data_IF_109258315748
#
_entry.id   IF_109258315748
#
_cell.length_a   1.000
_cell.length_b   1.000
_cell.length_c   1.000
_cell.angle_alpha   90.00
_cell.angle_beta   90.00
_cell.angle_gamma   90.00
#
_symmetry.space_group_name_H-M   'P 1'
#
loop_
_entity.id
_entity.type
_entity.pdbx_description
1 polymer ?
#
# COMPACT_ATOMS: atom_id res chain seq x y z
N UNK A 1 103.94 -27.70 -12.87
CA UNK A 1 103.37 -29.42 -13.17
C UNK A 1 102.70 -30.02 -11.96
N UNK A 2 101.16 -30.32 -12.17
CA UNK A 2 100.50 -30.38 -13.05
C UNK A 2 99.08 -30.25 -13.10
N UNK A 3 98.03 -29.75 -13.65
CA UNK A 3 96.63 -30.62 -13.78
C UNK A 3 95.51 -30.22 -12.73
N UNK A 4 94.83 -30.57 -12.71
CA UNK A 4 93.41 -30.33 -13.96
C UNK A 4 92.19 -29.35 -13.51
N UNK A 5 91.28 -29.46 -14.84
CA UNK A 5 90.01 -28.78 -14.69
C UNK A 5 89.27 -29.46 -14.42
N UNK A 6 87.84 -28.93 -13.66
CA UNK A 6 86.54 -29.72 -14.02
C UNK A 6 85.52 -28.61 -13.44
N UNK A 7 84.84 -27.53 -14.45
CA UNK A 7 83.65 -27.12 -14.48
C UNK A 7 82.71 -28.03 -13.27
N UNK A 8 81.99 -27.87 -12.60
CA UNK A 8 80.70 -28.25 -12.27
C UNK A 8 79.52 -27.07 -12.17
N UNK A 9 78.65 -26.77 -12.67
CA UNK A 9 77.65 -26.12 -12.64
C UNK A 9 76.91 -26.46 -11.59
N UNK A 10 76.86 -25.67 -10.37
CA UNK A 10 75.39 -26.12 -9.52
C UNK A 10 74.09 -25.60 -9.75
N UNK A 11 73.21 -25.99 -10.44
CA UNK A 11 72.26 -25.65 -10.35
C UNK A 11 71.13 -25.19 -9.17
N UNK A 12 70.32 -24.03 -9.11
CA UNK A 12 69.90 -23.78 -8.34
C UNK A 12 68.40 -24.20 -8.29
N UNK A 13 68.16 -25.31 -7.40
CA UNK A 13 66.32 -25.85 -8.11
C UNK A 13 65.83 -24.55 -6.94
N UNK A 14 65.20 -23.91 -7.43
CA UNK A 14 63.95 -23.62 -6.49
C UNK A 14 62.80 -24.04 -6.68
N UNK A 15 63.07 -24.36 -5.48
CA UNK A 15 61.13 -24.99 -5.26
C UNK A 15 60.25 -24.77 -4.90
N UNK A 16 59.28 -23.98 -5.84
CA UNK A 16 58.12 -23.31 -5.63
C UNK A 16 57.21 -24.00 -5.07
N UNK A 17 57.31 -24.00 -3.87
CA UNK A 17 55.75 -24.90 -3.33
C UNK A 17 54.82 -23.48 -3.45
N UNK A 18 53.80 -23.69 -4.97
CA UNK A 18 52.36 -23.12 -4.94
C UNK A 18 52.11 -23.90 -3.50
N UNK A 19 51.56 -23.15 -2.25
CA UNK A 19 50.87 -23.18 -1.16
C UNK A 19 49.15 -23.24 -2.39
N UNK A 20 48.69 -24.38 -2.71
CA UNK A 20 47.50 -24.30 -3.03
C UNK A 20 46.68 -24.08 -1.43
N UNK A 21 46.47 -22.86 -1.18
CA UNK A 21 45.39 -22.16 -0.77
C UNK A 21 43.92 -22.92 -0.52
N UNK A 22 43.23 -24.14 0.01
CA UNK A 22 41.95 -24.50 -0.41
C UNK A 22 41.53 -23.35 0.48
N UNK A 23 40.82 -22.81 -0.80
CA UNK A 23 39.95 -21.06 -0.23
C UNK A 23 38.75 -21.70 0.51
N UNK A 24 38.62 -22.17 1.57
CA UNK A 24 37.41 -22.58 2.53
C UNK A 24 35.80 -21.96 1.23
N UNK A 25 35.21 -22.62 0.90
CA UNK A 25 33.72 -22.41 0.73
C UNK A 25 33.38 -21.47 1.71
N UNK A 26 32.94 -20.36 1.87
CA UNK A 26 32.42 -19.79 3.20
C UNK A 26 31.06 -20.36 2.88
N UNK A 27 29.81 -20.98 4.35
CA UNK A 27 28.94 -21.40 3.81
C UNK A 27 28.16 -19.83 3.17
N UNK A 28 27.62 -20.42 2.52
CA UNK A 28 26.14 -18.81 2.01
C UNK A 28 25.54 -19.06 3.01
N UNK A 29 25.11 -17.79 3.42
CA UNK A 29 24.03 -17.16 3.96
C UNK A 29 22.31 -17.49 3.69
N UNK A 30 22.44 -18.07 4.14
CA UNK A 30 20.80 -18.50 3.31
C UNK A 30 19.60 -17.64 4.46
N UNK A 31 18.38 -17.54 3.99
CA UNK A 31 17.58 -16.31 4.58
C UNK A 31 15.98 -16.89 4.64
N UNK A 32 14.89 -16.67 5.99
CA UNK A 32 13.52 -17.56 5.49
C UNK A 32 13.75 -18.89 5.66
N UNK A 33 12.65 -19.26 5.56
CA UNK A 33 12.26 -20.75 6.47
C UNK A 33 11.56 -21.87 5.31
N UNK A 34 12.51 -23.15 5.17
CA UNK A 34 12.19 -23.90 3.91
C UNK A 34 12.57 -25.43 4.74
N UNK A 35 10.99 -26.35 4.63
CA UNK A 35 11.71 -27.69 4.49
C UNK A 35 12.54 -28.11 3.28
N UNK A 36 14.26 -27.97 3.83
CA UNK A 36 14.93 -28.45 2.75
C UNK A 36 15.19 -29.70 2.50
N UNK A 37 15.21 -30.72 3.46
CA UNK A 37 15.20 -31.72 2.65
C UNK A 37 13.83 -32.64 2.08
N UNK A 38 12.53 -31.84 2.00
CA UNK A 38 11.90 -32.29 1.21
C UNK A 38 11.73 -31.55 -0.08
N UNK A 39 12.29 -30.40 -0.35
CA UNK A 39 12.21 -29.63 -1.32
C UNK A 39 13.15 -30.03 -2.27
N UNK A 40 14.73 -30.79 -1.63
CA UNK A 40 15.67 -31.63 -2.40
C UNK A 40 15.17 -33.12 -2.80
N UNK A 41 14.00 -33.32 -2.38
CA UNK A 41 13.55 -34.48 -2.31
C UNK A 41 12.74 -34.58 -3.83
N UNK A 42 12.22 -33.04 -4.19
CA UNK A 42 11.08 -32.83 -5.23
C UNK A 42 11.72 -32.66 -6.71
N UNK A 43 11.13 -32.86 -7.33
CA UNK A 43 11.28 -32.38 -8.97
C UNK A 43 11.30 -30.79 -8.85
N UNK A 44 12.03 -30.53 -9.62
CA UNK A 44 12.77 -28.94 -9.60
C UNK A 44 12.74 -28.18 -10.69
N UNK A 45 12.44 -26.56 -11.33
CA UNK A 45 12.76 -26.25 -12.29
C UNK A 45 13.41 -24.87 -11.74
N UNK A 46 14.41 -24.85 -12.47
CA UNK A 46 15.24 -23.20 -12.45
C UNK A 46 15.23 -22.59 -13.63
N UNK A 47 14.47 -21.28 -13.09
CA UNK A 47 14.86 -20.16 -14.01
C UNK A 47 16.08 -18.42 -13.37
N UNK A 48 16.08 -18.11 -14.72
CA UNK A 48 17.18 -17.23 -14.95
C UNK A 48 17.07 -15.37 -14.78
N UNK A 49 16.97 -14.89 -13.72
CA UNK A 49 16.63 -13.67 -13.82
C UNK A 49 17.87 -12.61 -13.52
N UNK A 50 17.95 -12.61 -15.02
CA UNK A 50 19.23 -12.16 -15.50
C UNK A 50 18.99 -10.31 -15.52
N UNK A 51 17.76 -9.61 -15.98
CA UNK A 51 17.82 -8.43 -16.86
C UNK A 51 17.56 -7.12 -15.76
N UNK A 52 17.45 -7.47 -14.63
CA UNK A 52 16.92 -6.79 -13.39
C UNK A 52 18.36 -6.03 -12.82
N UNK A 53 19.76 -6.23 -13.49
CA UNK A 53 20.80 -5.44 -13.09
C UNK A 53 22.08 -5.94 -13.72
N UNK A 54 22.89 -5.20 -14.35
CA UNK A 54 24.33 -5.29 -14.90
C UNK A 54 24.86 -5.81 -14.18
N UNK A 55 25.35 -5.82 -12.52
CA UNK A 55 26.25 -6.37 -11.85
C UNK A 55 26.23 -8.07 -11.34
N UNK A 56 24.45 -7.49 -10.94
CA UNK A 56 24.13 -8.81 -10.27
C UNK A 56 23.42 -9.84 -11.48
N UNK A 57 22.99 -10.92 -11.08
CA UNK A 57 22.43 -11.85 -11.41
C UNK A 57 21.44 -12.60 -10.44
N UNK A 58 20.43 -13.45 -10.95
CA UNK A 58 19.84 -14.17 -9.53
C UNK A 58 19.19 -15.71 -10.30
N UNK A 59 19.17 -16.92 -9.64
CA UNK A 59 18.48 -17.78 -10.14
C UNK A 59 17.17 -18.49 -9.21
N UNK A 60 15.98 -18.86 -9.72
CA UNK A 60 14.97 -18.87 -8.75
C UNK A 60 15.25 -20.40 -9.39
N UNK A 61 15.31 -21.05 -8.26
CA UNK A 61 14.67 -22.79 -8.41
C UNK A 61 13.46 -23.11 -7.58
N UNK A 62 12.63 -23.80 -7.87
CA UNK A 62 11.18 -23.79 -7.36
C UNK A 62 10.76 -25.50 -7.68
N UNK A 63 9.46 -25.85 -6.59
CA UNK A 63 9.21 -26.95 -7.16
C UNK A 63 8.66 -27.17 -8.69
N UNK A 64 8.47 -28.33 -9.28
CA UNK A 64 7.59 -28.49 -10.45
C UNK A 64 6.50 -29.10 -10.39
N UNK A 65 5.85 -27.97 -9.37
CA UNK A 65 3.87 -28.69 -9.97
C UNK A 65 3.20 -27.54 -10.21
N UNK A 66 1.65 -27.71 -9.85
CA UNK A 66 0.99 -27.06 -10.56
C UNK A 66 0.29 -25.59 -9.34
N UNK A 67 0.77 -26.11 -8.13
CA UNK A 67 0.52 -25.53 -7.12
C UNK A 67 0.69 -24.09 -6.84
N UNK A 68 0.16 -23.18 -6.37
CA UNK A 68 -0.06 -21.69 -6.98
C UNK A 68 1.22 -21.29 -5.41
N UNK A 69 1.33 -22.02 -4.36
CA UNK A 69 2.54 -21.67 -3.29
C UNK A 69 2.90 -22.92 -3.36
N UNK A 70 4.51 -22.47 -3.71
CA UNK A 70 5.12 -23.75 -4.21
C UNK A 70 6.83 -23.25 -3.19
N UNK A 71 7.80 -24.93 -2.89
CA UNK A 71 8.71 -24.43 -2.09
C UNK A 71 9.74 -23.91 -3.14
N UNK A 72 10.89 -23.04 -2.60
CA UNK A 72 11.78 -22.88 -3.51
C UNK A 72 12.99 -21.88 -3.26
N UNK A 73 14.14 -21.88 -4.13
CA UNK A 73 14.93 -20.88 -3.14
C UNK A 73 15.10 -19.81 -4.33
N UNK A 74 16.02 -18.61 -3.46
CA UNK A 74 15.95 -17.64 -4.78
C UNK A 74 17.40 -17.33 -4.36
N UNK A 75 18.47 -17.43 -5.34
CA UNK A 75 19.78 -17.40 -5.05
C UNK A 75 20.15 -15.87 -5.92
N UNK A 76 21.02 -14.80 -5.28
CA UNK A 76 21.35 -13.97 -5.76
C UNK A 76 23.39 -13.89 -5.98
N UNK A 77 23.55 -13.41 -7.07
CA UNK A 77 24.81 -13.64 -7.40
C UNK A 77 25.76 -12.47 -8.25
N UNK A 78 27.18 -12.26 -7.76
CA UNK A 78 27.71 -11.07 -8.66
C UNK A 78 27.78 -11.88 -10.11
N UNK A 79 27.56 -11.37 -10.74
CA UNK A 79 27.59 -11.39 -12.22
C UNK A 79 28.99 -12.41 -12.88
N UNK A 80 30.09 -12.05 -12.25
CA UNK A 80 31.39 -12.68 -12.82
C UNK A 80 31.70 -13.79 -11.40
N UNK A 81 31.08 -13.81 -10.54
CA UNK A 81 30.97 -14.45 -9.33
C UNK A 81 30.08 -16.14 -9.65
N UNK A 82 30.39 -16.99 -9.75
CA UNK A 82 29.91 -18.51 -9.58
C UNK A 82 29.43 -18.38 -8.16
N UNK A 83 29.55 -18.50 -6.95
CA UNK A 83 29.34 -18.30 -5.74
C UNK A 83 28.19 -17.48 -5.21
N UNK A 84 26.88 -17.86 -5.07
CA UNK A 84 25.91 -16.92 -4.57
C UNK A 84 26.53 -15.86 -3.47
N UNK A 85 26.05 -14.25 -3.45
CA UNK A 85 26.04 -13.56 -2.15
C UNK A 85 25.11 -14.06 -1.38
N UNK A 86 24.27 -14.56 -1.58
CA UNK A 86 23.24 -15.08 -0.14
C UNK A 86 22.40 -15.67 -1.27
N UNK A 87 21.32 -16.52 0.09
CA UNK A 87 20.29 -17.38 -0.54
C UNK A 87 18.88 -17.00 0.11
N UNK A 88 17.67 -16.51 -0.41
CA UNK A 88 16.29 -16.65 0.34
C UNK A 88 15.73 -17.94 0.01
N UNK A 89 14.81 -18.67 0.92
CA UNK A 89 14.59 -19.89 1.38
C UNK A 89 12.96 -19.54 1.64
N UNK A 90 11.78 -20.35 0.79
CA UNK A 90 10.84 -20.82 1.35
C UNK A 90 9.87 -21.72 0.94
N UNK A 91 8.53 -22.08 1.67
CA UNK A 91 8.42 -23.44 1.56
C UNK A 91 6.80 -22.61 0.46
N UNK A 92 6.90 -21.14 0.47
CA UNK A 92 5.00 -20.53 -0.69
C UNK A 92 5.40 -19.36 -1.41
N UNK A 93 6.56 -19.84 -2.15
CA UNK A 93 6.65 -18.69 -3.28
C UNK A 93 5.54 -18.93 -4.74
N UNK A 94 5.16 -17.42 -4.34
CA UNK A 94 4.35 -17.43 -5.97
C UNK A 94 5.07 -16.77 -6.69
N UNK A 95 4.58 -17.99 -8.16
CA UNK A 95 5.20 -17.42 -9.31
C UNK A 95 4.79 -16.93 -10.51
N UNK A 96 4.53 -15.61 -10.87
CA UNK A 96 3.85 -15.13 -12.43
C UNK A 96 5.10 -14.94 -13.33
N UNK A 97 4.73 -15.95 -14.56
CA UNK A 97 5.44 -16.32 -15.53
C UNK A 97 4.43 -15.65 -16.66
N UNK A 98 5.49 -15.29 -17.57
CA UNK A 98 4.85 -14.57 -18.99
C UNK A 98 4.61 -15.93 -19.42
N UNK A 99 3.40 -15.56 -20.56
CA UNK A 99 2.93 -16.44 -21.39
C UNK A 99 4.06 -16.98 -22.17
N UNK A 100 5.45 -15.70 -22.11
CA UNK A 100 6.76 -16.83 -22.86
C UNK A 100 7.30 -18.14 -22.24
N UNK A 101 7.09 -18.45 -20.62
CA UNK A 101 8.10 -18.68 -20.12
C UNK A 101 9.31 -18.00 -19.15
N UNK A 102 8.62 -16.26 -18.85
CA UNK A 102 9.92 -15.86 -18.17
C UNK A 102 9.47 -15.35 -17.39
N UNK A 103 9.96 -15.70 -16.01
CA UNK A 103 9.80 -15.08 -14.67
C UNK A 103 9.54 -13.39 -14.63
N UNK A 104 9.14 -12.46 -14.41
CA UNK A 104 9.03 -11.32 -13.85
C UNK A 104 9.79 -11.03 -12.66
N UNK A 105 10.71 -9.81 -13.08
CA UNK A 105 11.32 -9.40 -11.92
C UNK A 105 10.82 -7.91 -11.68
N UNK A 106 10.82 -7.03 -10.91
CA UNK A 106 10.42 -5.57 -10.74
C UNK A 106 9.21 -5.36 -11.18
N UNK A 107 7.77 -6.52 -11.43
CA UNK A 107 6.78 -6.05 -10.59
C UNK A 107 6.22 -5.29 -9.65
N UNK A 108 5.66 -4.58 -9.11
CA UNK A 108 5.01 -4.41 -7.89
C UNK A 108 3.84 -3.24 -8.18
N UNK A 109 2.46 -4.12 -7.88
CA UNK A 109 1.37 -3.41 -7.83
C UNK A 109 0.94 -3.22 -6.90
N UNK A 110 0.48 -1.85 -6.23
CA UNK A 110 -0.22 -1.49 -5.02
C UNK A 110 -1.56 -1.09 -5.33
N UNK A 111 -2.07 -1.04 -4.33
CA UNK A 111 -1.71 -1.87 -2.59
C UNK A 111 -1.97 -3.23 -2.82
N UNK A 112 -2.65 -3.73 -4.34
CA UNK A 112 -3.12 -5.01 -4.70
C UNK A 112 -2.50 -5.34 -5.98
N UNK A 113 -1.67 -6.30 -5.78
CA UNK A 113 -1.18 -6.83 -7.32
C UNK A 113 -0.33 -7.37 -7.92
N UNK A 114 0.08 -8.13 -8.43
CA UNK A 114 1.30 -8.71 -8.65
C UNK A 114 2.55 -7.76 -8.22
N UNK A 115 3.47 -9.11 -7.51
CA UNK A 115 4.99 -8.43 -6.92
C UNK A 115 5.55 -9.66 -7.50
N UNK A 116 6.74 -9.24 -7.93
CA UNK A 116 7.59 -9.68 -8.29
C UNK A 116 8.11 -10.73 -7.23
N UNK A 117 8.64 -11.71 -7.70
CA UNK A 117 9.83 -12.96 -6.69
C UNK A 117 11.19 -11.74 -6.06
N UNK A 118 11.63 -11.21 -7.08
CA UNK A 118 12.72 -10.08 -6.72
C UNK A 118 12.08 -8.84 -7.70
N UNK A 119 12.75 -7.98 -6.44
CA UNK A 119 12.89 -6.11 -6.82
C UNK A 119 13.72 -5.26 -6.40
N UNK A 120 14.74 -4.90 -7.39
CA UNK A 120 15.90 -4.02 -7.19
C UNK A 120 15.90 -2.78 -7.39
N UNK A 121 15.63 -1.80 -6.48
CA UNK A 121 15.29 -0.29 -6.41
C UNK A 121 16.24 0.54 -5.08
N UNK A 122 16.16 1.47 -5.52
CA UNK A 122 16.88 1.92 -4.09
C UNK A 122 15.96 2.42 -2.94
N UNK A 123 15.65 1.84 -1.98
CA UNK A 123 14.90 2.20 -1.00
C UNK A 123 15.39 3.20 0.46
N UNK A 124 16.50 3.07 0.22
CA UNK A 124 17.23 4.01 1.61
C UNK A 124 17.21 5.79 0.82
N UNK A 125 17.34 5.37 -0.44
CA UNK A 125 17.61 7.08 -1.28
C UNK A 125 19.01 7.91 -1.31
N UNK A 126 20.19 6.06 -1.19
CA UNK A 126 21.64 6.76 -1.06
C UNK A 126 22.30 6.54 -2.57
N UNK A 127 21.51 6.13 -3.96
CA UNK A 127 21.75 6.07 -5.04
C UNK A 127 22.52 4.76 -5.82
N UNK A 128 22.74 3.83 -4.70
CA UNK A 128 22.88 2.58 -4.52
C UNK A 128 21.74 1.70 -4.66
N UNK A 129 21.11 0.47 -5.15
CA UNK A 129 19.79 -0.10 -5.52
C UNK A 129 20.38 -0.97 -4.66
N UNK A 130 18.83 -1.25 -3.88
CA UNK A 130 18.91 -2.50 -3.24
C UNK A 130 18.36 -3.25 -3.41
N UNK A 131 18.25 -4.75 -2.62
CA UNK A 131 17.16 -6.00 -3.50
C UNK A 131 15.76 -6.10 -1.81
N UNK A 132 14.99 -6.53 -2.51
CA UNK A 132 13.72 -7.23 -1.89
C UNK A 132 13.58 -8.79 -2.25
N UNK A 133 13.69 -9.45 -1.99
CA UNK A 133 13.43 -10.76 -2.57
C UNK A 133 12.51 -12.06 -1.59
N UNK A 134 11.72 -12.22 -2.54
CA UNK A 134 10.75 -12.94 -1.46
C UNK A 134 10.52 -14.32 -0.72
N UNK A 135 10.30 -14.24 0.68
CA UNK A 135 10.29 -15.13 1.19
C UNK A 135 8.75 -16.05 1.95
N UNK A 136 8.22 -15.41 1.04
CA UNK A 136 6.63 -16.92 1.02
C UNK A 136 5.33 -15.72 1.10
N UNK A 137 4.54 -15.93 1.69
CA UNK A 137 3.30 -15.34 2.49
C UNK A 137 3.26 -14.99 3.50
N UNK A 138 4.34 -14.26 4.51
CA UNK A 138 4.12 -13.91 6.00
C UNK A 138 3.76 -13.10 5.96
N UNK A 139 3.40 -11.74 4.78
CA UNK A 139 2.45 -10.71 4.96
C UNK A 139 1.21 -10.62 5.66
N UNK A 140 0.44 -9.44 5.77
CA UNK A 140 -0.96 -9.42 5.66
C UNK A 140 -2.18 -10.68 4.76
N UNK A 141 -2.84 -11.31 5.85
CA UNK A 141 -4.17 -12.26 5.44
C UNK A 141 -2.95 -12.89 4.09
N UNK A 142 -1.89 -13.64 4.32
CA UNK A 142 -1.43 -14.37 3.79
C UNK A 142 -0.76 -13.71 2.44
N UNK A 143 -0.43 -12.71 2.72
CA UNK A 143 -0.05 -12.10 1.61
C UNK A 143 1.64 -11.91 1.15
N UNK A 144 2.00 -11.59 0.05
CA UNK A 144 3.85 -11.92 -0.37
C UNK A 144 4.61 -11.07 1.04
N UNK A 145 5.69 -12.00 1.26
CA UNK A 145 7.02 -11.32 2.28
C UNK A 145 7.69 -10.96 1.39
N UNK A 146 8.85 -10.08 1.95
CA UNK A 146 10.04 -10.25 1.75
C UNK A 146 11.32 -9.91 2.46
N UNK A 147 12.42 -10.68 2.06
CA UNK A 147 13.56 -9.94 2.70
C UNK A 147 14.55 -8.72 2.02
N UNK A 148 14.65 -7.59 2.84
CA UNK A 148 15.36 -6.99 2.32
C UNK A 148 16.94 -6.92 2.72
N UNK A 149 17.81 -6.93 1.79
CA UNK A 149 19.15 -6.25 1.49
C UNK A 149 19.45 -4.77 0.90
N UNK A 150 20.22 -4.01 2.10
CA UNK A 150 20.56 -2.69 1.74
C UNK A 150 22.12 -3.00 0.58
N UNK A 151 22.11 -1.98 -0.54
CA UNK A 151 23.02 -2.04 -1.37
C UNK A 151 24.39 -1.14 -0.43
N UNK A 152 25.32 -2.00 -0.77
CA UNK A 152 26.79 -0.97 0.00
C UNK A 152 27.84 -1.22 -1.71
N UNK A 153 29.21 -0.40 -1.08
CA UNK A 153 29.86 -0.12 -2.28
C UNK A 153 30.45 -1.92 -2.45
N UNK A 154 30.42 -2.41 -1.53
CA UNK A 154 31.03 -4.31 -1.37
C UNK A 154 30.14 -5.34 -1.98
N UNK A 155 28.56 -4.98 -2.52
CA UNK A 155 27.56 -6.28 -2.32
C UNK A 155 26.34 -5.75 -1.46
N UNK A 156 25.73 -6.31 -0.60
CA UNK A 156 24.18 -6.36 0.43
C UNK A 156 25.03 -6.46 1.78
N UNK A 157 24.24 -6.31 2.35
CA UNK A 157 23.87 -6.03 3.49
C UNK A 157 22.41 -6.20 4.04
N UNK A 158 21.92 -7.31 4.94
CA UNK A 158 20.66 -7.67 5.09
C UNK A 158 19.93 -6.03 5.94
N UNK A 159 18.88 -6.06 5.93
CA UNK A 159 18.07 -5.25 7.11
C UNK A 159 17.04 -5.33 7.40
N UNK A 160 17.24 -6.07 8.92
CA UNK A 160 15.95 -6.10 9.72
C UNK A 160 14.79 -4.96 9.83
N UNK A 161 15.05 -4.09 9.50
CA UNK A 161 14.25 -2.60 9.51
C UNK A 161 13.39 -2.91 8.27
N UNK A 162 14.14 -2.77 6.75
CA UNK A 162 13.56 -2.93 6.22
C UNK A 162 12.68 -4.45 5.70
N UNK A 163 13.19 -5.41 5.90
CA UNK A 163 12.63 -6.58 6.03
C UNK A 163 11.41 -6.95 7.05
N UNK A 164 11.28 -5.86 8.09
CA UNK A 164 10.25 -5.77 9.48
C UNK A 164 8.90 -5.21 8.61
N UNK A 165 9.48 -4.22 7.49
CA UNK A 165 8.36 -3.23 7.00
C UNK A 165 7.91 -4.17 5.42
N UNK A 166 8.08 -5.19 5.03
CA UNK A 166 8.10 -6.01 4.18
C UNK A 166 7.30 -7.04 4.74
N UNK A 167 7.21 -7.63 5.88
CA UNK A 167 6.44 -8.63 6.48
C UNK A 167 5.66 -8.18 7.39
N UNK A 168 5.66 -6.93 8.40
CA UNK A 168 4.70 -6.65 9.09
C UNK A 168 3.04 -6.34 8.54
N UNK A 169 3.37 -6.16 7.30
CA UNK A 169 2.44 -4.59 6.34
C UNK A 169 1.81 -5.57 5.32
N UNK A 170 1.15 -5.01 4.58
CA UNK A 170 0.11 -5.81 3.52
C UNK A 170 0.92 -6.10 2.20
N UNK A 171 2.70 -6.67 2.13
CA UNK A 171 3.22 -6.74 1.13
C UNK A 171 4.61 -5.46 1.06
N UNK A 172 5.35 -5.07 -0.34
CA UNK A 172 5.84 -4.45 -0.05
C UNK A 172 6.27 -3.15 -0.15
N UNK A 173 6.69 -2.44 0.87
CA UNK A 173 6.25 -0.97 0.95
C UNK A 173 6.64 -0.49 -0.51
N UNK A 174 5.85 0.58 -1.00
CA UNK A 174 6.17 1.76 -1.46
C UNK A 174 7.18 2.57 -1.74
N UNK A 175 8.01 3.06 -2.22
CA UNK A 175 8.99 3.79 -2.80
C UNK A 175 8.82 4.87 -3.48
N UNK A 176 8.48 5.91 -2.59
CA UNK A 176 7.89 7.70 -3.44
C UNK A 176 9.66 8.46 -3.52
N UNK A 177 10.38 8.06 -4.40
CA UNK A 177 11.53 8.72 -4.90
C UNK A 177 11.97 10.44 -5.09
N UNK A 178 10.24 11.05 -4.84
CA UNK A 178 10.45 12.36 -5.49
C UNK A 178 9.99 13.13 -4.19
N UNK A 179 9.37 12.29 -3.07
CA UNK A 179 9.16 12.71 -1.60
C UNK A 179 10.42 12.03 -0.51
N UNK A 180 11.19 11.60 -1.54
CA UNK A 180 12.15 10.66 -0.36
C UNK A 180 11.26 9.71 0.87
N UNK A 181 10.54 9.25 0.60
CA UNK A 181 9.60 8.29 1.48
C UNK A 181 9.48 6.67 1.44
N UNK A 182 9.02 6.18 2.67
CA UNK A 182 8.48 4.76 1.66
C UNK A 182 7.27 4.80 2.77
N UNK A 183 6.36 3.91 1.60
CA UNK A 183 4.87 3.95 2.44
C UNK A 183 4.48 2.27 2.66
N UNK A 184 3.70 2.22 4.09
CA UNK A 184 3.38 0.99 4.20
C UNK A 184 1.67 0.79 3.87
N UNK A 185 1.17 -0.16 3.80
CA UNK A 185 -0.38 0.22 4.41
C UNK A 185 -0.56 -1.43 5.50
N UNK A 186 -1.52 -0.91 6.18
CA UNK A 186 -2.42 -2.39 7.20
C UNK A 186 -3.63 -2.47 7.11
N UNK A 187 -4.57 -3.09 7.55
CA UNK A 187 -6.17 -3.32 7.48
C UNK A 187 -6.20 -4.68 8.58
N UNK A 188 -7.62 -4.14 8.64
CA UNK A 188 -8.42 -5.03 9.52
C UNK A 188 -9.21 -6.30 9.20
N UNK A 189 -8.73 -6.60 7.78
CA UNK A 189 -9.99 -7.54 7.01
C UNK A 189 -10.85 -7.03 6.11
N UNK A 190 -11.43 -5.53 6.29
CA UNK A 190 -12.63 -5.21 6.03
C UNK A 190 -12.46 -3.47 5.57
N UNK A 191 -12.90 -2.59 6.03
CA UNK A 191 -13.13 -1.53 6.42
C UNK A 191 -12.32 -0.44 6.94
N UNK A 192 -11.27 -0.60 7.84
CA UNK A 192 -10.03 -0.15 8.48
C UNK A 192 -8.84 -0.54 7.90
N UNK A 193 -8.21 0.81 7.16
CA UNK A 193 -7.23 0.90 6.66
C UNK A 193 -5.98 2.24 7.24
N UNK A 194 -5.13 1.57 7.53
CA UNK A 194 -3.63 2.15 8.17
C UNK A 194 -2.56 2.06 7.01
N UNK A 195 -1.85 3.87 6.94
CA UNK A 195 -0.74 3.95 6.02
C UNK A 195 -0.12 4.13 7.34
N UNK A 196 0.68 3.81 6.86
CA UNK A 196 1.97 4.28 7.35
C UNK A 196 3.51 4.87 6.46
N UNK A 197 4.02 6.41 6.96
CA UNK A 197 4.80 6.97 5.79
C UNK A 197 6.40 7.10 6.91
N UNK A 198 7.72 6.77 6.14
CA UNK A 198 8.73 6.61 6.71
C UNK A 198 10.08 7.49 6.19
N UNK A 199 10.89 8.13 6.84
CA UNK A 199 11.74 8.85 6.59
C UNK A 199 12.87 7.96 6.55
N UNK A 200 13.72 8.08 5.94
CA UNK A 200 15.16 7.11 6.19
C UNK A 200 15.95 8.30 6.90
N UNK A 201 16.34 7.81 7.78
CA UNK A 201 17.60 8.37 8.94
C UNK A 201 18.92 7.00 8.84
N UNK A 202 20.11 7.99 8.47
CA UNK A 202 20.98 7.01 8.53
C UNK A 202 21.09 5.55 8.10
N UNK A 203 20.12 5.90 7.10
CA UNK A 203 20.04 4.16 5.94
C UNK A 203 18.81 3.67 6.49
N UNK A 204 17.87 3.88 7.62
CA UNK A 204 17.32 2.55 7.84
C UNK A 204 15.61 3.64 8.40
N UNK A 205 14.49 2.76 7.83
CA UNK A 205 13.31 3.65 8.30
C UNK A 205 12.88 4.36 9.27
N UNK A 206 12.26 4.76 9.71
CA UNK A 206 11.60 5.85 10.40
C UNK A 206 10.37 6.07 10.42
N UNK A 207 9.32 5.93 11.00
CA UNK A 207 7.77 6.20 10.76
C UNK A 207 7.67 7.87 11.12
N UNK A 208 6.93 8.51 10.15
CA UNK A 208 7.22 9.82 10.12
C UNK A 208 5.57 10.01 10.35
N UNK A 209 4.68 9.70 10.03
CA UNK A 209 2.79 10.16 9.97
C UNK A 209 2.47 8.93 9.79
N UNK A 210 1.39 8.24 10.55
CA UNK A 210 0.31 7.11 10.07
C UNK A 210 -1.22 8.06 9.87
N UNK A 211 -1.63 7.09 8.65
CA UNK A 211 -3.27 8.19 8.36
C UNK A 211 -3.98 6.41 8.59
N UNK A 212 -5.14 7.11 9.52
CA UNK A 212 -5.92 6.09 9.48
C UNK A 212 -7.26 6.17 8.24
N UNK A 213 -7.55 5.09 7.53
CA UNK A 213 -9.09 5.66 6.86
C UNK A 213 -10.14 4.87 7.36
N UNK A 214 -11.40 4.77 8.36
CA UNK A 214 -11.83 3.98 8.85
C UNK A 214 -13.32 4.61 7.90
N UNK A 215 -13.88 2.87 7.37
CA UNK A 215 -14.88 3.23 6.45
C UNK A 215 -16.28 2.68 7.48
N UNK A 216 -15.97 2.32 8.62
CA UNK A 216 -17.05 1.45 9.71
C UNK A 216 -18.36 2.78 10.08
N UNK A 217 -18.54 3.37 9.72
CA UNK A 217 -19.52 4.63 9.59
C UNK A 217 -20.72 4.33 9.47
N UNK A 218 -22.49 4.23 10.18
CA UNK A 218 -23.22 3.75 9.32
C UNK A 218 -23.97 4.33 8.16
N UNK A 219 -23.34 5.68 8.18
CA UNK A 219 -23.10 6.48 6.61
C UNK A 219 -22.51 6.18 5.47
N UNK A 220 -21.42 5.03 5.25
CA UNK A 220 -20.55 4.74 5.00
C UNK A 220 -19.78 5.36 3.77
N UNK A 221 -19.57 6.55 4.71
CA UNK A 221 -18.38 7.50 4.29
C UNK A 221 -17.20 7.51 5.03
N UNK A 222 -16.13 7.23 4.94
CA UNK A 222 -15.18 7.81 5.45
C UNK A 222 -14.17 8.33 6.16
N UNK A 223 -13.93 8.29 7.31
CA UNK A 223 -13.33 8.94 8.03
C UNK A 223 -11.69 8.90 8.11
N UNK A 224 -10.88 10.08 8.03
CA UNK A 224 -9.48 9.92 7.59
C UNK A 224 -9.40 10.45 9.24
N UNK A 225 -8.13 10.22 9.73
CA UNK A 225 -7.24 10.34 11.06
C UNK A 225 -5.92 10.33 10.90
N UNK A 226 -5.42 11.42 11.81
CA UNK A 226 -4.04 11.38 11.60
C UNK A 226 -2.85 11.34 12.78
N UNK A 227 -2.03 10.96 12.53
CA UNK A 227 -1.14 11.04 13.83
C UNK A 227 0.69 11.16 12.92
N UNK A 228 2.00 11.93 13.85
CA UNK A 228 2.74 12.12 13.48
C UNK A 228 3.67 11.87 14.45
N UNK A 229 4.66 11.28 14.04
CA UNK A 229 5.95 11.03 15.23
C UNK A 229 6.61 12.38 15.82
N UNK A 230 6.22 12.58 17.06
CA UNK A 230 6.87 13.79 17.90
C UNK A 230 8.11 12.57 18.77
N UNK A 231 9.27 12.92 18.19
CA UNK A 231 10.07 12.12 19.48
C UNK A 231 10.38 10.76 19.49
N UNK A 232 9.81 10.11 18.55
CA UNK A 232 9.60 8.60 19.38
C UNK A 232 8.06 8.35 19.17
N UNK A 233 7.53 9.24 19.71
CA UNK A 233 6.13 8.85 19.91
C UNK A 233 5.06 9.08 18.78
N UNK A 234 4.00 8.80 18.28
CA UNK A 234 3.09 8.98 17.52
C UNK A 234 2.08 9.66 18.56
N UNK A 235 1.68 10.98 17.72
CA UNK A 235 0.35 11.84 18.22
C UNK A 235 -0.29 12.72 17.53
N UNK A 236 -1.36 12.37 17.67
CA UNK A 236 -2.58 12.99 16.73
C UNK A 236 -1.99 14.55 16.51
N UNK A 237 -2.05 14.55 14.94
CA UNK A 237 -1.66 16.12 14.82
C UNK A 237 -2.98 16.93 14.66
N UNK A 238 -4.48 16.36 14.91
CA UNK A 238 -5.23 17.40 14.60
C UNK A 238 -5.95 17.14 13.46
N UNK A 239 -5.54 16.45 12.27
CA UNK A 239 -6.45 15.85 11.42
C UNK A 239 -7.57 14.69 11.81
N UNK A 240 -9.00 15.34 11.56
CA UNK A 240 -9.38 14.59 11.44
C UNK A 240 -10.71 15.12 10.47
N UNK A 241 -11.24 14.06 9.66
CA UNK A 241 -12.04 14.79 8.24
C UNK A 241 -12.79 13.52 8.02
N UNK A 242 -14.25 13.52 7.30
CA UNK A 242 -14.49 12.89 6.34
C UNK A 242 -14.85 13.04 5.15
N UNK A 243 -14.61 11.86 4.40
CA UNK A 243 -14.36 12.41 3.24
C UNK A 243 -15.42 11.28 2.01
N UNK A 244 -15.55 12.22 1.27
CA UNK A 244 -16.58 11.76 0.12
C UNK A 244 -15.68 11.15 -1.03
N UNK A 245 -15.88 9.92 -0.75
CA UNK A 245 -15.73 8.81 -2.06
C UNK A 245 -16.25 8.45 -2.93
N UNK A 246 -16.17 7.86 -3.97
CA UNK A 246 -17.22 7.08 -4.72
C UNK A 246 -17.79 6.02 -4.27
N UNK A 247 -18.65 5.13 -4.82
CA UNK A 247 -19.20 4.34 -4.33
C UNK A 247 -20.69 3.76 -4.73
N UNK A 248 -20.23 2.28 -5.52
CA UNK A 248 -21.48 2.15 -6.41
C UNK A 248 -22.52 1.80 -5.63
N UNK A 249 -22.40 1.40 -4.50
CA UNK A 249 -23.67 0.91 -3.09
C UNK A 249 -24.67 2.01 -3.22
N UNK A 250 -23.51 2.73 -2.74
CA UNK A 250 -24.03 4.38 -2.50
C UNK A 250 -25.61 5.10 -3.33
N UNK A 251 -26.69 4.90 -2.57
CA UNK A 251 -27.93 5.40 -3.79
C UNK A 251 -28.16 6.93 -3.29
N UNK A 252 -27.72 7.81 -4.25
CA UNK A 252 -27.70 9.00 -4.23
C UNK A 252 -29.40 9.18 -4.55
N UNK A 253 -29.98 10.34 -3.71
CA UNK A 253 -31.71 10.46 -4.02
C UNK A 253 -32.22 12.08 -4.41
N UNK A 254 -30.87 13.00 -4.15
CA UNK A 254 -30.83 14.01 -4.47
C UNK A 254 -29.33 14.52 -3.88
N UNK A 255 -28.91 15.59 -5.36
CA UNK A 255 -27.96 16.00 -5.38
C UNK A 255 -27.89 17.24 -5.66
N UNK A 256 -27.64 18.58 -5.82
CA UNK A 256 -27.00 19.74 -6.31
C UNK A 256 -25.78 20.49 -5.68
N UNK A 257 -25.45 21.51 -6.59
CA UNK A 257 -24.78 22.38 -6.04
C UNK A 257 -24.55 23.82 -5.77
N UNK A 258 -24.24 24.35 -4.76
CA UNK A 258 -24.71 25.78 -4.51
C UNK A 258 -23.82 26.94 -5.03
N UNK A 259 -24.60 28.12 -5.38
CA UNK A 259 -23.93 29.06 -6.01
C UNK A 259 -23.69 29.62 -5.06
N UNK A 260 -22.21 30.85 -5.04
CA UNK A 260 -21.31 30.54 -5.94
C UNK A 260 -20.22 29.71 -5.24
N UNK A 261 -20.37 28.96 -4.32
CA UNK A 261 -19.02 28.58 -3.65
C UNK A 261 -19.34 26.90 -4.16
N UNK A 262 -19.79 26.35 -5.06
CA UNK A 262 -19.71 25.13 -5.89
C UNK A 262 -20.18 23.91 -4.71
N UNK A 263 -20.18 24.22 -3.57
CA UNK A 263 -20.46 23.15 -2.31
C UNK A 263 -21.26 22.15 -2.70
N UNK A 264 -21.14 20.95 -2.89
CA UNK A 264 -22.14 20.03 -2.99
C UNK A 264 -23.07 19.48 -2.11
N UNK A 265 -24.00 19.73 -1.86
CA UNK A 265 -24.76 18.87 -1.23
C UNK A 265 -25.63 17.33 -1.63
N UNK A 266 -25.66 16.58 -1.13
CA UNK A 266 -26.20 15.42 -1.27
C UNK A 266 -26.80 14.59 -0.09
N UNK A 267 -28.22 14.06 -0.62
CA UNK A 267 -29.07 13.48 0.19
C UNK A 267 -28.88 12.16 -0.72
N UNK A 268 -28.71 11.20 0.32
CA UNK A 268 -28.03 9.66 0.00
C UNK A 268 -28.48 8.79 1.22
N UNK A 269 -28.02 7.18 0.44
CA UNK A 269 -28.12 6.02 1.38
C UNK A 269 -26.78 5.26 1.35
N UNK A 270 -26.23 5.00 2.17
CA UNK A 270 -25.18 3.43 2.38
C UNK A 270 -25.71 2.80 1.11
N UNK A 271 -26.68 2.12 1.39
CA UNK A 271 -27.40 1.27 0.62
C UNK A 271 -28.94 0.99 0.57
N UNK A 272 -29.63 0.74 -0.74
CA UNK A 272 -31.51 0.31 -0.55
C UNK A 272 -31.72 0.24 0.60
N UNK A 273 -32.85 0.97 0.93
CA UNK A 273 -33.33 0.43 2.32
C UNK A 273 -32.90 1.09 3.32
N UNK A 274 -31.62 1.71 3.45
CA UNK A 274 -30.89 1.96 4.78
C UNK A 274 -31.62 3.00 5.15
N UNK A 275 -30.90 4.25 6.19
CA UNK A 275 -31.61 5.12 6.50
C UNK A 275 -30.74 6.47 5.72
N UNK A 276 -31.49 7.50 5.61
CA UNK A 276 -31.23 8.88 4.34
C UNK A 276 -30.34 9.51 5.32
N UNK A 277 -29.39 10.14 4.87
CA UNK A 277 -28.03 10.94 4.99
C UNK A 277 -28.16 12.50 4.42
N UNK A 278 -27.48 13.01 4.83
CA UNK A 278 -27.03 14.68 4.18
C UNK A 278 -25.79 14.69 4.15
N UNK A 279 -25.22 15.05 3.08
CA UNK A 279 -23.78 15.34 3.16
C UNK A 279 -23.49 17.04 2.46
N UNK A 280 -23.22 17.93 3.24
CA UNK A 280 -22.27 19.27 2.41
C UNK A 280 -20.81 18.85 2.23
N UNK A 281 -21.05 18.60 0.86
CA UNK A 281 -19.25 18.45 0.52
C UNK A 281 -18.94 19.60 -0.31
N UNK A 282 -17.12 19.75 0.15
CA UNK A 282 -16.96 20.60 -0.33
C UNK A 282 -15.72 20.59 -1.87
N UNK A 283 -15.22 21.49 -2.44
CA UNK A 283 -14.01 21.35 -3.51
C UNK A 283 -12.93 19.71 -3.32
N UNK A 284 -12.82 19.94 -2.29
CA UNK A 284 -11.86 19.07 -2.00
C UNK A 284 -12.28 17.46 -1.49
N UNK A 285 -13.49 17.35 -1.86
CA UNK A 285 -14.07 16.07 -1.57
C UNK A 285 -14.28 15.76 0.18
N UNK A 286 -14.33 16.59 0.97
CA UNK A 286 -14.40 16.78 2.42
C UNK A 286 -15.78 17.09 2.83
N UNK A 287 -16.30 15.97 3.76
CA UNK A 287 -17.53 16.08 4.18
C UNK A 287 -17.54 17.15 5.40
N UNK A 288 -17.97 18.75 5.20
CA UNK A 288 -17.81 19.52 5.87
C UNK A 288 -19.45 19.78 7.02
N UNK A 289 -20.64 19.23 6.66
CA UNK A 289 -21.36 18.38 7.52
C UNK A 289 -21.97 17.42 7.11
N UNK A 290 -22.58 16.09 8.09
CA UNK A 290 -22.84 15.04 7.84
C UNK A 290 -24.46 15.42 8.61
N UNK A 291 -25.54 14.82 8.54
CA UNK A 291 -26.92 14.40 9.19
C UNK A 291 -27.15 13.31 8.71
N UNK A 292 -28.00 12.45 9.95
CA UNK A 292 -28.34 12.46 10.88
C UNK A 292 -26.49 12.38 10.92
N UNK A 293 -26.21 12.31 12.49
CA UNK A 293 -25.21 11.62 13.06
C UNK A 293 -25.06 11.07 14.55
N UNK A 294 -26.51 11.38 15.03
CA UNK A 294 -26.98 10.69 16.32
C UNK A 294 -28.03 10.03 16.03
N UNK A 295 -28.37 9.31 16.71
CA UNK A 295 -29.98 8.53 16.90
C UNK A 295 -31.03 9.35 17.06
N UNK A 296 -30.63 10.57 17.73
CA UNK A 296 -31.96 11.14 18.21
C UNK A 296 -32.41 12.38 16.93
N UNK A 297 -31.26 12.84 16.04
CA UNK A 297 -31.97 13.40 15.07
C UNK A 297 -32.52 12.69 13.40
N UNK A 298 -33.94 13.93 13.27
CA UNK A 298 -34.42 12.99 12.05
C UNK A 298 -34.87 14.19 11.72
N UNK A 299 -34.67 14.22 9.82
CA UNK A 299 -35.21 15.26 8.98
C UNK A 299 -37.08 16.00 9.70
N UNK A 300 -37.21 16.55 9.10
CA UNK A 300 -38.51 17.39 9.47
C UNK A 300 -39.34 17.40 7.76
N UNK A 301 -40.30 17.08 7.19
CA UNK A 301 -40.29 17.05 5.95
C UNK A 301 -41.90 17.80 6.15
N UNK A 302 -41.93 18.75 5.77
CA UNK A 302 -43.21 19.47 5.04
C UNK A 302 -43.85 18.87 3.67
N UNK A 303 -44.15 18.06 3.35
CA UNK A 303 -44.33 17.85 2.09
C UNK A 303 -45.57 18.45 0.72
N UNK A 304 -46.53 19.26 1.94
CA UNK A 304 -47.46 20.31 1.16
C UNK A 304 -46.45 21.25 0.70
N UNK A 305 -45.89 21.96 1.64
CA UNK A 305 -44.52 23.16 1.00
C UNK A 305 -43.53 22.67 -0.07
N UNK A 306 -43.12 21.31 0.13
CA UNK A 306 -42.01 20.79 -0.62
C UNK A 306 -40.77 21.24 0.00
N UNK A 307 -40.30 21.02 1.51
CA UNK A 307 -39.46 21.90 2.55
C UNK A 307 -38.91 20.31 3.14
N UNK A 308 -37.78 19.82 2.90
CA UNK A 308 -36.81 19.05 3.53
C UNK A 308 -36.26 19.53 4.61
N UNK A 309 -36.44 19.57 6.09
CA UNK A 309 -35.37 20.38 7.07
C UNK A 309 -34.75 19.45 8.14
N UNK A 310 -33.94 20.33 8.80
CA UNK A 310 -33.44 19.56 9.82
C UNK A 310 -32.59 20.57 10.39
N UNK A 311 -32.12 20.68 12.18
CA UNK A 311 -31.96 21.37 13.01
C UNK A 311 -30.09 20.76 13.53
N UNK A 312 -28.95 21.52 13.86
CA UNK A 312 -27.94 21.27 13.74
C UNK A 312 -28.03 22.38 15.27
N UNK A 313 -27.78 21.97 16.15
CA UNK A 313 -27.27 23.58 17.07
C UNK A 313 -28.59 24.65 16.97
N UNK A 314 -27.69 25.65 16.91
CA UNK A 314 -28.53 27.16 16.23
C UNK A 314 -29.30 27.31 15.07
N UNK A 315 -28.48 26.32 14.25
CA UNK A 315 -28.90 26.27 12.90
C UNK A 315 -29.95 24.97 12.30
N UNK A 316 -30.86 25.60 12.06
CA UNK A 316 -31.62 25.23 10.58
C UNK A 316 -31.39 25.26 9.28
N UNK A 317 -30.97 23.79 8.62
CA UNK A 317 -31.31 23.86 7.36
C UNK A 317 -32.51 23.49 6.95
N UNK A 318 -32.72 24.25 5.66
CA UNK A 318 -34.02 23.89 4.28
C UNK A 318 -34.07 23.61 2.78
N UNK A 319 -34.16 22.77 2.38
CA UNK A 319 -34.15 21.93 0.96
C UNK A 319 -35.41 22.48 0.57
N UNK A 320 -35.79 23.23 -0.08
CA UNK A 320 -36.97 23.57 -1.06
C UNK A 320 -36.76 23.18 -2.31
N UNK A 321 -38.13 23.02 -2.68
CA UNK A 321 -38.50 22.08 -3.96
C UNK A 321 -39.76 22.96 -4.37
N UNK A 322 -39.48 22.61 -5.65
CA UNK A 322 -40.80 22.97 -6.52
C UNK A 322 -41.96 21.88 -6.36
N UNK A 323 -43.15 22.13 -7.64
CA UNK A 323 -44.48 21.62 -6.71
C UNK A 323 -44.23 19.88 -7.31
N UNK A 324 -43.38 19.84 -7.95
CA UNK A 324 -42.80 18.30 -8.41
C UNK A 324 -41.28 18.17 -8.22
N UNK A 325 -40.55 18.60 -6.75
CA UNK A 325 -39.99 18.38 -5.85
C UNK A 325 -38.40 18.51 -6.30
N UNK A 326 -38.25 19.02 -7.59
CA UNK A 326 -37.34 19.51 -7.96
C UNK A 326 -36.51 20.84 -7.01
N UNK A 327 -35.48 20.61 -6.93
CA UNK A 327 -34.90 21.65 -5.90
C UNK A 327 -34.43 23.24 -6.64
N UNK A 328 -35.31 23.85 -5.75
CA UNK A 328 -34.93 25.67 -6.32
C UNK A 328 -34.28 26.09 -5.55
N UNK A 329 -33.71 25.74 -4.14
CA UNK A 329 -32.93 26.56 -3.26
C UNK A 329 -32.58 26.09 -2.00
N UNK A 330 -31.80 26.50 -1.59
CA UNK A 330 -31.43 26.34 0.40
C UNK A 330 -31.46 27.29 1.05
N UNK A 331 -32.24 27.45 2.52
CA UNK A 331 -32.01 28.28 2.99
C UNK A 331 -31.61 27.81 4.38
N UNK A 332 -30.52 28.63 5.05
CA UNK A 332 -29.81 28.34 6.02
C UNK A 332 -30.52 29.35 7.73
N UNK A 333 -31.10 29.08 8.06
CA UNK A 333 -31.41 29.63 9.55
C UNK A 333 -30.35 29.99 10.62
N UNK A 334 -29.90 30.85 11.03
CA UNK A 334 -28.71 30.68 12.41
C UNK A 334 -29.90 32.41 12.95
N UNK A 335 -29.95 31.32 14.29
CA UNK A 335 -30.71 32.20 15.15
C UNK A 335 -31.79 33.37 15.09
N UNK A 336 -32.28 32.86 14.07
CA UNK A 336 -33.72 33.52 13.36
C UNK A 336 -33.33 33.96 12.00
N UNK A 337 -32.26 34.12 11.85
CA UNK A 337 -31.92 34.76 10.55
C UNK A 337 -31.61 34.09 9.33
N UNK A 338 -32.43 34.08 8.48
CA UNK A 338 -32.59 33.48 6.91
C UNK A 338 -31.67 33.65 6.08
N UNK A 339 -30.59 32.69 5.65
CA UNK A 339 -29.39 32.81 4.24
C UNK A 339 -30.29 31.85 3.60
N UNK A 340 -30.64 32.90 2.10
CA UNK A 340 -31.20 31.83 0.77
C UNK A 340 -29.83 31.85 0.08
N UNK A 341 -29.53 30.37 -0.24
CA UNK A 341 -28.68 29.43 -0.85
C UNK A 341 -29.15 29.60 -2.34
N UNK A 342 -28.65 29.96 -3.68
CA UNK A 342 -28.88 29.58 -4.62
C UNK A 342 -28.39 28.34 -5.24
N UNK A 343 -29.54 27.43 -5.79
CA UNK A 343 -28.61 26.26 -6.64
C UNK A 343 -27.98 26.85 -8.00
N UNK A 344 -26.68 26.20 -8.14
CA UNK A 344 -25.79 26.30 -9.57
C UNK A 344 -27.21 25.49 -10.59
N UNK A 345 -27.45 26.34 -11.30
CA UNK A 345 -28.07 26.04 -13.09
C UNK A 345 -27.57 24.82 -13.54
N UNK A 346 -28.75 23.95 -13.51
CA UNK A 346 -28.37 22.24 -13.93
C UNK A 346 -27.59 21.42 -12.86
N UNK A 347 -26.96 22.10 -12.02
CA UNK A 347 -26.32 20.86 -10.92
C UNK A 347 -27.31 20.01 -10.88
N UNK A 348 -28.73 19.90 -10.62
CA UNK A 348 -29.52 19.13 -9.87
C UNK A 348 -30.02 17.59 -10.52
N UNK A 349 -29.82 16.31 -9.44
CA UNK A 349 -30.47 15.25 -10.02
C UNK A 349 -30.48 14.91 -8.81
N UNK A 350 -31.68 14.10 -9.09
CA UNK A 350 -32.57 13.42 -8.31
C UNK A 350 -33.74 14.47 -7.73
N UNK A 351 -34.21 14.29 -6.23
CA UNK A 351 -35.85 15.18 -6.29
C UNK A 351 -36.01 14.73 -4.79
N UNK A 352 -36.99 16.36 -3.75
CA UNK A 352 -37.24 15.97 -2.78
C UNK A 352 -38.23 14.56 -2.53
N UNK A 353 -38.95 14.64 -3.82
CA UNK A 353 -40.28 13.68 -3.57
C UNK A 353 -39.53 11.87 -3.60
N UNK A 354 -38.21 11.58 -4.87
CA UNK A 354 -37.88 10.51 -3.85
C UNK A 354 -36.78 10.53 -2.21
N UNK A 355 -36.24 11.65 -1.86
CA UNK A 355 -35.93 11.72 -0.55
C UNK A 355 -37.14 11.70 0.36
N UNK A 356 -38.58 11.83 -0.10
CA UNK A 356 -40.00 11.72 0.79
C UNK A 356 -39.85 10.62 0.68
N UNK A 357 -40.09 9.15 -0.32
CA UNK A 357 -40.12 8.18 -0.34
C UNK A 357 -38.89 7.42 0.50
N UNK A 358 -37.89 7.35 0.60
CA UNK A 358 -37.08 6.66 0.83
C UNK A 358 -37.16 7.51 2.45
N UNK A 359 -37.46 8.29 2.96
CA UNK A 359 -37.66 8.91 4.53
C UNK A 359 -38.68 8.00 5.36
N UNK A 360 -39.97 7.35 4.09
CA UNK A 360 -41.30 6.22 4.42
C UNK A 360 -40.88 5.31 4.88
N UNK A 361 -39.91 4.57 3.76
CA UNK A 361 -39.48 3.00 3.77
C UNK A 361 -38.53 2.70 4.70
N UNK A 362 -37.61 3.93 5.35
CA UNK A 362 -36.84 3.83 6.04
C UNK A 362 -37.77 3.20 7.52
N UNK A 363 -36.74 2.04 8.36
CA UNK A 363 -37.54 0.79 9.23
C UNK A 363 -37.36 1.83 10.58
#
# INVERSE_FOLDING_TARGET
>A
MPFSITQRTLTLLAGLLLSMSASAIMPVTGYGEMDVPAFEATARKTYALQDFSKQYRATLEIADNDEVFRPGIIRVFDRQNPAPLFEVRSDELVLDVNPGGEVKANVQQLPYGEQSVLIYQDFNFDGIKDLAVMDGQNSCYHGPSFEVFVGTENGFRHSAAFTQLAQDYCGLFQVDEQARRVKTMTKDGCCTHWFATYIIKDGEPVMERETVIDQTSSSGLARESRSVNRNGKMVADGVERTLWEDDEQRQELLAFRLAPSGKRIVLFRSAPGEQVYYAAVDSKNEVSLLYPEQETERFELDSSAQVLSFVRGDTTYRILGDAQGAVKGMDVVIRGKTTALKVQPGSSRGSLAQVQEALKAAP
#
